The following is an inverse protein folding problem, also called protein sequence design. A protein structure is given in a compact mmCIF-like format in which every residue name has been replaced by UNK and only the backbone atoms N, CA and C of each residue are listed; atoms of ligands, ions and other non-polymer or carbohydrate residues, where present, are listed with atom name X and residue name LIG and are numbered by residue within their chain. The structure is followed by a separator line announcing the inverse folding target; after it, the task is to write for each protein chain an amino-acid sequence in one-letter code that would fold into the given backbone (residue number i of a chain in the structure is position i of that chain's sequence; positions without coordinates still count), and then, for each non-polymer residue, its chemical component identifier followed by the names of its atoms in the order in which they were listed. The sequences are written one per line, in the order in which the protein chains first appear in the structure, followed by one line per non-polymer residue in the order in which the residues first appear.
data_IF_017169755192
#
_entry.id   IF_017169755192
#
_cell.length_a   1.000
_cell.length_b   1.000
_cell.length_c   1.000
_cell.angle_alpha   90.00
_cell.angle_beta   90.00
_cell.angle_gamma   90.00
#
_symmetry.space_group_name_H-M   'P 1'
#
loop_
_entity.id
_entity.type
_entity.pdbx_description
1 polymer ?
#
# COMPACT_ATOMS: atom_id res chain seq x y z
N UNK A 1 -24.29 -1.81 -18.66
CA UNK A 1 -23.40 -2.84 -18.71
C UNK A 1 -22.85 -3.20 -17.25
N UNK A 2 -22.98 -3.34 -15.97
CA UNK A 2 -22.39 -3.28 -14.86
C UNK A 2 -20.38 -3.50 -14.62
N UNK A 3 -20.07 -3.34 -13.59
CA UNK A 3 -18.56 -3.75 -13.71
C UNK A 3 -19.04 -5.20 -13.37
N UNK A 4 -17.98 -6.36 -14.10
CA UNK A 4 -17.73 -7.80 -13.77
C UNK A 4 -17.37 -7.68 -12.32
N UNK A 5 -17.24 -8.27 -11.06
CA UNK A 5 -16.88 -8.65 -10.25
C UNK A 5 -16.06 -9.85 -10.58
N UNK A 6 -14.88 -10.32 -10.82
CA UNK A 6 -14.40 -11.39 -10.90
C UNK A 6 -14.25 -11.73 -9.04
N UNK A 7 -14.86 -12.67 -8.86
CA UNK A 7 -14.94 -12.95 -7.42
C UNK A 7 -13.76 -13.71 -7.21
N UNK A 8 -12.21 -13.21 -5.85
CA UNK A 8 -11.54 -14.10 -5.86
C UNK A 8 -12.30 -15.75 -4.80
N UNK A 9 -11.40 -16.73 -5.19
CA UNK A 9 -12.28 -18.22 -4.43
C UNK A 9 -11.85 -17.91 -3.18
N UNK A 10 -11.04 -16.74 -2.78
CA UNK A 10 -11.29 -16.78 -1.14
C UNK A 10 -11.11 -15.55 -0.93
N UNK A 11 -11.66 -14.46 -0.54
CA UNK A 11 -11.52 -13.02 -0.43
C UNK A 11 -10.44 -12.42 0.75
N UNK A 12 -9.87 -11.63 0.37
CA UNK A 12 -8.41 -11.39 1.65
C UNK A 12 -8.98 -10.69 3.29
N UNK A 13 -8.81 -11.38 3.83
CA UNK A 13 -9.08 -10.99 4.77
C UNK A 13 -7.37 -11.15 5.99
N UNK A 14 -6.42 -9.63 5.82
CA UNK A 14 -5.62 -9.69 5.91
C UNK A 14 -4.69 -8.37 6.49
N UNK A 15 -3.56 -8.29 6.92
CA UNK A 15 -3.26 -6.86 7.37
C UNK A 15 -1.70 -6.35 6.37
N UNK A 16 -1.73 -5.47 6.39
CA UNK A 16 -0.29 -4.77 5.60
C UNK A 16 0.96 -4.62 6.72
N UNK A 17 2.14 -5.12 6.30
CA UNK A 17 3.33 -5.61 6.80
C UNK A 17 3.79 -4.06 6.49
N UNK A 18 3.19 -2.88 7.26
CA UNK A 18 3.84 -1.76 6.65
C UNK A 18 5.39 -1.55 7.28
N UNK A 19 5.52 -0.35 7.04
CA UNK A 19 7.07 -0.20 7.97
C UNK A 19 8.40 -1.05 8.24
N UNK A 20 8.13 -2.45 7.27
CA UNK A 20 9.17 -2.99 6.76
C UNK A 20 10.25 -2.95 5.85
N UNK A 21 9.64 -3.40 4.29
CA UNK A 21 10.62 -2.97 3.37
C UNK A 21 10.21 -1.81 2.70
N UNK A 22 9.53 -0.58 3.20
CA UNK A 22 9.30 0.68 2.94
C UNK A 22 8.76 1.28 4.11
N UNK A 23 10.19 2.02 4.72
CA UNK A 23 9.83 2.97 5.81
C UNK A 23 9.26 3.84 6.44
N UNK A 24 8.32 4.24 7.09
CA UNK A 24 7.72 5.42 7.74
C UNK A 24 7.59 5.30 8.90
N UNK A 25 7.76 7.03 9.14
CA UNK A 25 7.67 7.78 10.77
C UNK A 25 6.94 6.20 11.85
N UNK A 26 5.69 6.11 11.38
CA UNK A 26 4.62 5.26 12.33
C UNK A 26 5.15 3.95 12.08
N UNK A 27 4.92 3.43 11.33
CA UNK A 27 4.74 1.78 11.60
C UNK A 27 6.57 1.24 11.78
N UNK A 28 6.90 2.34 10.97
CA UNK A 28 8.71 2.03 11.56
C UNK A 28 9.24 3.19 13.09
N UNK A 29 8.58 2.98 13.56
CA UNK A 29 8.67 3.92 14.69
C UNK A 29 9.96 3.94 15.55
N UNK A 30 9.87 2.77 16.02
CA UNK A 30 11.57 2.43 16.96
C UNK A 30 12.68 3.04 16.21
N UNK A 31 12.32 2.60 14.58
CA UNK A 31 13.77 3.13 14.23
C UNK A 31 14.33 4.42 13.92
N UNK A 32 13.00 5.30 13.90
CA UNK A 32 12.66 6.80 13.59
C UNK A 32 13.27 7.38 15.03
N UNK A 33 12.72 6.62 16.06
CA UNK A 33 12.82 6.86 17.61
C UNK A 33 14.27 6.86 17.91
N UNK A 34 15.17 5.50 17.11
CA UNK A 34 16.64 5.94 17.59
C UNK A 34 17.75 6.56 16.80
N UNK A 35 17.14 7.47 15.76
CA UNK A 35 17.24 8.18 15.06
C UNK A 35 16.91 9.42 14.92
N UNK A 36 16.68 10.32 16.16
CA UNK A 36 15.80 11.66 15.83
C UNK A 36 16.55 12.55 15.35
N UNK A 37 16.08 13.46 14.90
CA UNK A 37 16.21 14.86 14.03
C UNK A 37 17.84 15.43 14.24
N UNK A 38 18.47 15.76 13.18
CA UNK A 38 19.67 15.81 13.01
C UNK A 38 19.85 17.22 12.77
N UNK A 39 20.27 18.03 13.05
CA UNK A 39 20.52 19.39 12.72
C UNK A 39 19.09 20.14 13.15
N UNK A 40 17.89 19.74 13.47
CA UNK A 40 17.01 20.14 13.78
C UNK A 40 15.81 19.80 12.96
N UNK A 41 16.11 18.84 11.69
CA UNK A 41 15.48 18.74 10.99
C UNK A 41 15.21 16.79 11.09
N UNK A 42 13.74 16.19 11.78
CA UNK A 42 12.93 15.22 11.69
C UNK A 42 13.32 14.59 10.62
N UNK A 43 13.46 13.17 10.37
CA UNK A 43 13.34 12.06 9.24
C UNK A 43 11.85 12.44 9.14
N UNK A 44 10.97 12.62 7.93
CA UNK A 44 9.72 12.20 7.53
C UNK A 44 9.52 11.68 6.70
N UNK A 45 10.26 10.58 6.02
CA UNK A 45 10.49 9.82 5.05
C UNK A 45 11.60 8.53 5.15
N UNK A 46 11.52 7.50 4.22
CA UNK A 46 12.46 7.16 4.16
C UNK A 46 13.76 7.48 3.51
N UNK A 47 13.62 8.23 2.40
CA UNK A 47 14.46 9.04 2.28
C UNK A 47 15.34 10.00 2.97
N UNK A 48 14.96 10.63 3.64
CA UNK A 48 15.30 11.14 4.85
C UNK A 48 16.41 10.66 5.83
N UNK A 49 15.51 9.92 6.40
CA UNK A 49 16.31 8.69 7.35
C UNK A 49 17.56 8.51 6.82
N UNK A 50 17.50 7.60 5.23
CA UNK A 50 18.70 7.15 4.94
C UNK A 50 19.77 8.18 4.92
N UNK A 51 19.54 9.39 3.92
CA UNK A 51 20.66 10.75 4.05
C UNK A 51 21.38 10.86 5.52
N UNK A 52 20.57 11.31 6.41
CA UNK A 52 20.63 11.06 8.01
C UNK A 52 21.66 10.02 8.35
N UNK A 53 21.22 8.81 8.67
CA UNK A 53 22.18 7.38 8.70
C UNK A 53 23.35 7.94 8.03
N UNK A 54 23.60 8.00 6.76
CA UNK A 54 24.93 7.82 5.79
C UNK A 54 25.86 8.96 6.26
N UNK A 55 25.13 9.84 6.92
CA UNK A 55 25.66 11.32 6.98
C UNK A 55 26.80 10.95 8.60
N UNK A 56 25.82 10.62 8.96
CA UNK A 56 26.03 10.17 10.66
C UNK A 56 27.39 9.49 11.06
N UNK A 57 26.95 7.99 10.29
CA UNK A 57 27.34 6.60 10.35
C UNK A 57 28.02 6.03 9.43
N UNK A 58 28.18 6.73 8.44
CA UNK A 58 28.74 6.62 6.85
C UNK A 58 27.91 4.99 6.36
N UNK A 59 28.01 4.73 4.69
CA UNK A 59 27.29 4.03 4.37
C UNK A 59 27.52 2.86 5.19
N UNK A 60 28.29 2.47 5.15
CA UNK A 60 28.61 0.53 5.99
C UNK A 60 27.69 0.61 7.49
N UNK A 61 27.77 1.25 7.91
CA UNK A 61 27.12 1.34 9.33
C UNK A 61 25.88 1.35 8.92
N UNK A 62 25.50 2.07 8.07
CA UNK A 62 23.92 2.62 7.92
C UNK A 62 22.77 1.44 7.10
N UNK A 63 24.29 0.30 6.28
CA UNK A 63 23.60 -0.77 5.54
C UNK A 63 23.12 -2.14 7.02
N UNK A 64 24.02 -1.41 8.10
CA UNK A 64 23.92 -2.71 8.88
C UNK A 64 23.23 -2.26 10.04
N UNK A 65 22.34 -1.28 10.36
CA UNK A 65 21.50 -0.61 10.64
C UNK A 65 20.16 -1.32 9.71
N UNK A 66 20.26 -1.00 8.91
CA UNK A 66 18.46 -1.28 8.40
C UNK A 66 18.85 -2.88 7.95
N UNK A 67 19.40 -3.73 8.12
CA UNK A 67 19.80 -4.70 8.03
C UNK A 67 19.55 -5.34 9.57
N UNK A 68 19.51 -4.62 10.40
CA UNK A 68 19.00 -5.26 11.86
C UNK A 68 17.03 -5.22 11.55
N UNK A 69 17.04 -3.80 11.47
CA UNK A 69 15.85 -3.09 11.45
C UNK A 69 14.83 -4.60 10.27
N UNK A 70 15.61 -5.07 9.28
CA UNK A 70 14.54 -5.94 7.85
C UNK A 70 14.52 -6.84 8.88
N UNK A 71 15.90 -7.58 9.51
CA UNK A 71 15.41 -9.20 10.29
C UNK A 71 14.55 -9.25 11.89
N UNK A 72 14.74 -7.93 11.95
CA UNK A 72 13.55 -7.78 13.46
C UNK A 72 12.51 -7.50 13.40
N UNK A 73 12.21 -6.47 12.44
CA UNK A 73 10.88 -5.48 12.28
C UNK A 73 9.36 -6.70 12.33
N UNK A 74 9.67 -7.25 11.09
CA UNK A 74 8.88 -8.49 10.56
C UNK A 74 9.61 -9.97 10.55
N UNK A 75 9.36 -10.85 11.31
CA UNK A 75 9.86 -12.08 11.58
C UNK A 75 8.90 -13.25 11.06
N UNK A 76 8.75 -15.10 10.98
CA UNK A 76 8.43 -16.14 10.85
C UNK A 76 7.50 -15.91 12.08
N UNK A 77 7.44 -15.35 13.29
CA UNK A 77 6.70 -15.64 14.09
C UNK A 77 5.55 -14.49 13.87
N UNK A 78 5.40 -13.60 13.09
CA UNK A 78 4.56 -12.67 12.99
C UNK A 78 3.82 -13.24 11.91
N UNK A 79 3.88 -13.71 11.32
CA UNK A 79 3.06 -14.94 10.19
C UNK A 79 2.47 -15.79 10.52
N UNK A 80 2.78 -16.52 12.05
CA UNK A 80 2.18 -17.39 12.51
C UNK A 80 1.30 -16.55 13.35
N UNK A 81 1.61 -15.80 14.19
CA UNK A 81 0.55 -14.85 14.69
C UNK A 81 -0.75 -14.71 13.70
N UNK A 82 -0.65 -13.76 12.41
CA UNK A 82 -1.60 -13.69 11.60
C UNK A 82 -2.52 -14.89 11.47
N UNK A 83 -1.97 -15.82 11.06
CA UNK A 83 -2.86 -16.59 11.13
C UNK A 83 -3.62 -17.56 11.89
N UNK A 84 -2.66 -17.34 13.38
CA UNK A 84 -3.48 -17.82 14.68
C UNK A 84 -5.06 -17.25 14.70
N UNK A 85 -4.64 -15.35 14.61
CA UNK A 85 -5.74 -14.39 14.57
C UNK A 85 -6.77 -14.84 13.87
N UNK A 86 -7.00 -16.12 12.49
CA UNK A 86 -7.50 -16.32 11.61
C UNK A 86 -7.73 -15.37 10.56
N UNK A 87 -6.86 -14.78 10.22
CA UNK A 87 -6.33 -14.28 8.77
C UNK A 87 -5.81 -15.17 7.80
N UNK A 88 -6.29 -14.65 6.74
CA UNK A 88 -5.75 -15.30 5.49
C UNK A 88 -4.67 -14.84 4.51
N UNK A 89 -4.66 -13.49 4.41
CA UNK A 89 -3.78 -12.76 3.73
C UNK A 89 -2.45 -11.64 4.13
N UNK A 90 -1.48 -11.43 3.47
CA UNK A 90 -1.06 -10.59 4.01
C UNK A 90 -0.71 -9.50 2.82
N UNK A 91 -0.36 -8.26 2.98
CA UNK A 91 0.08 -7.03 2.03
C UNK A 91 1.28 -6.83 2.22
N UNK A 92 2.13 -6.76 1.35
CA UNK A 92 3.63 -5.84 1.73
C UNK A 92 4.10 -5.24 0.81
N UNK A 93 3.86 -4.42 1.59
CA UNK A 93 4.50 -3.24 0.75
C UNK A 93 6.33 -2.82 0.64
N UNK A 94 7.01 -2.31 -0.77
CA UNK A 94 8.51 -2.70 -0.50
C UNK A 94 8.34 -1.04 -1.57
N UNK A 95 9.28 -0.36 -1.12
CA UNK A 95 10.16 0.17 -2.40
C UNK A 95 10.96 -0.51 -3.55
N UNK A 96 10.88 0.50 -5.05
CA UNK A 96 11.63 0.02 -6.12
C UNK A 96 13.19 -0.64 -5.77
N UNK A 97 14.11 0.27 -4.57
CA UNK A 97 14.87 -0.14 -4.02
C UNK A 97 15.12 -1.30 -3.72
N UNK A 98 13.93 -2.08 -3.48
CA UNK A 98 14.48 -3.81 -2.48
C UNK A 98 14.56 -4.30 -3.66
N UNK A 99 14.15 -3.98 -4.73
CA UNK A 99 13.83 -4.85 -5.75
C UNK A 99 15.21 -5.00 -6.88
N UNK A 100 15.78 -3.50 -7.14
CA UNK A 100 16.37 -3.18 -7.86
C UNK A 100 17.41 -2.37 -7.10
N UNK A 101 18.68 -1.88 -8.07
CA UNK A 101 19.39 -1.21 -7.06
C UNK A 101 19.08 0.27 -7.21
N UNK A 102 18.94 1.00 -5.81
CA UNK A 102 18.80 2.51 -6.40
C UNK A 102 19.74 3.58 -7.33
N UNK A 103 19.03 4.22 -7.71
CA UNK A 103 20.27 5.03 -9.01
C UNK A 103 21.35 5.80 -7.75
N UNK A 104 22.44 6.46 -8.33
CA UNK A 104 23.39 6.26 -7.86
C UNK A 104 23.23 8.01 -6.59
N UNK A 105 22.34 8.80 -7.35
CA UNK A 105 21.96 9.98 -6.34
C UNK A 105 20.84 9.76 -5.22
N UNK A 106 20.58 8.72 -5.07
CA UNK A 106 19.13 8.14 -4.50
C UNK A 106 20.18 7.59 -2.92
N UNK A 107 19.42 7.85 -1.83
CA UNK A 107 19.86 7.43 -0.71
C UNK A 107 20.11 6.01 0.16
N UNK A 108 18.86 5.41 -0.92
CA UNK A 108 18.21 4.27 -0.51
C UNK A 108 19.24 2.87 -0.28
N UNK A 109 18.91 2.32 0.65
CA UNK A 109 19.78 1.02 0.95
C UNK A 109 19.11 -0.45 0.36
N UNK A 110 19.60 -0.90 -1.11
CA UNK A 110 19.32 -1.76 -1.21
C UNK A 110 20.15 -2.46 -2.44
N UNK A 111 20.01 -3.27 -2.77
CA UNK A 111 19.16 -4.21 -3.33
C UNK A 111 18.55 -5.18 -2.10
N UNK A 112 17.46 -5.54 -1.69
CA UNK A 112 17.16 -6.32 -0.70
C UNK A 112 16.11 -7.68 -0.77
N UNK A 113 16.01 -8.17 -2.45
CA UNK A 113 14.86 -8.85 -2.24
C UNK A 113 14.74 -10.17 -1.66
N UNK A 114 16.13 -10.81 -0.73
CA UNK A 114 15.93 -11.47 -0.19
C UNK A 114 15.01 -11.69 0.72
N UNK A 115 14.53 -10.78 1.11
CA UNK A 115 13.45 -10.12 2.27
C UNK A 115 12.26 -10.33 1.90
N UNK A 116 11.60 -9.83 0.63
CA UNK A 116 10.72 -10.41 -0.27
C UNK A 116 10.10 -12.18 -0.54
N UNK A 117 11.35 -12.68 -1.00
CA UNK A 117 12.10 -13.86 -0.60
C UNK A 117 11.24 -14.81 0.30
N UNK A 118 11.95 -14.21 1.58
CA UNK A 118 11.74 -14.98 2.83
C UNK A 118 9.90 -14.37 3.00
N UNK A 119 9.62 -13.51 2.60
CA UNK A 119 7.89 -13.08 2.94
C UNK A 119 6.71 -14.31 2.15
N UNK A 120 7.61 -14.32 1.22
CA UNK A 120 6.93 -15.25 0.34
C UNK A 120 6.72 -16.46 0.86
N UNK A 121 7.98 -16.96 1.65
CA UNK A 121 8.37 -18.42 1.71
C UNK A 121 7.76 -18.63 3.43
N UNK A 122 7.66 -17.43 4.16
CA UNK A 122 6.73 -17.47 5.12
C UNK A 122 5.28 -17.30 4.44
N UNK A 123 4.48 -16.56 3.85
CA UNK A 123 3.55 -16.84 3.71
C UNK A 123 2.72 -18.43 3.18
N UNK A 124 3.40 -18.96 2.27
CA UNK A 124 3.57 -20.54 1.73
C UNK A 124 3.21 -21.10 3.00
N UNK A 125 4.66 -20.95 3.45
CA UNK A 125 4.41 -22.10 5.25
C UNK A 125 3.50 -21.52 6.24
N UNK A 126 2.79 -20.55 6.38
CA UNK A 126 2.08 -20.35 7.23
C UNK A 126 0.35 -20.47 6.34
N UNK A 127 0.38 -20.77 5.47
CA UNK A 127 -0.44 -20.76 4.61
C UNK A 127 -1.42 -19.83 4.01
N UNK A 128 -0.96 -18.08 4.06
CA UNK A 128 -1.17 -17.59 3.78
C UNK A 128 -1.26 -16.83 2.48
N UNK A 129 -2.35 -16.48 1.83
CA UNK A 129 -2.26 -15.49 0.78
C UNK A 129 -1.16 -14.29 0.82
N UNK A 130 -0.17 -13.58 -0.11
CA UNK A 130 0.26 -12.45 -0.68
C UNK A 130 0.24 -11.56 -1.54
N UNK A 131 -0.33 -10.47 -1.18
CA UNK A 131 -0.64 -9.73 -2.26
C UNK A 131 1.31 -8.96 -2.11
N UNK A 132 1.72 -8.90 -3.22
CA UNK A 132 2.97 -7.69 -3.26
C UNK A 132 2.40 -6.44 -4.00
N UNK A 133 3.14 -5.14 -2.91
CA UNK A 133 2.55 -4.50 -3.25
C UNK A 133 3.74 -3.31 -3.35
N UNK A 134 4.01 -2.95 -5.05
CA UNK A 134 5.19 -1.95 -5.05
C UNK A 134 4.69 -0.29 -4.36
N UNK A 135 5.03 -0.18 -3.42
CA UNK A 135 4.66 1.02 -2.82
C UNK A 135 5.50 2.63 -2.69
N UNK A 136 6.49 2.07 -3.42
CA UNK A 136 7.56 3.21 -3.90
C UNK A 136 7.92 3.08 -5.56
N UNK A 137 7.38 3.79 -6.51
CA UNK A 137 8.11 3.54 -7.42
C UNK A 137 9.32 4.17 -7.90
N UNK A 138 9.58 3.91 -9.19
CA UNK A 138 10.82 4.84 -9.22
C UNK A 138 10.36 6.60 -10.08
N UNK A 139 11.01 7.42 -8.94
CA UNK A 139 10.92 8.80 -9.12
C UNK A 139 9.77 9.11 -8.36
N UNK A 140 9.54 8.51 -8.14
CA UNK A 140 8.04 8.31 -7.04
C UNK A 140 6.45 9.35 -7.90
N UNK A 141 5.52 8.18 -7.23
CA UNK A 141 4.15 8.28 -8.09
C UNK A 141 3.23 9.13 -7.41
N UNK A 142 3.57 9.81 -6.29
CA UNK A 142 3.06 10.91 -5.63
C UNK A 142 4.42 11.72 -5.00
N UNK A 143 3.92 13.17 -4.38
CA UNK A 143 4.87 14.10 -3.54
C UNK A 143 5.35 13.51 -1.94
N UNK A 144 4.43 12.54 -1.76
CA UNK A 144 3.84 12.27 -0.14
C UNK A 144 4.76 11.17 0.45
N UNK A 145 5.17 11.14 1.86
CA UNK A 145 5.99 10.36 2.37
C UNK A 145 5.84 8.95 2.44
N UNK A 146 4.52 8.50 2.06
CA UNK A 146 4.23 6.80 1.64
C UNK A 146 4.93 5.98 0.76
N UNK A 147 5.04 7.24 -0.26
CA UNK A 147 6.20 6.18 -1.37
C UNK A 147 7.77 6.50 -1.15
N UNK A 148 8.06 6.94 0.13
CA UNK A 148 9.69 6.83 0.67
C UNK A 148 10.01 8.22 0.45
N UNK A 149 9.89 8.95 -0.16
CA UNK A 149 10.12 10.51 -0.34
C UNK A 149 9.20 11.54 -0.50
N UNK A 150 9.27 12.34 0.90
CA UNK A 150 8.38 13.72 0.46
C UNK A 150 8.93 14.44 0.08
N UNK A 151 8.34 15.22 -0.84
CA UNK A 151 8.67 16.31 -1.89
C UNK A 151 8.51 17.84 -0.86
N UNK A 152 9.37 19.02 -0.72
CA UNK A 152 9.51 19.75 -0.07
C UNK A 152 9.83 20.80 -0.64
N UNK A 153 8.93 21.64 -0.91
CA UNK A 153 8.02 21.92 -1.63
C UNK A 153 7.23 20.82 -2.25
N UNK A 154 6.26 20.58 -2.12
CA UNK A 154 5.48 19.35 -2.39
C UNK A 154 5.41 19.56 -4.48
N UNK A 155 5.03 20.90 -4.88
CA UNK A 155 5.65 20.89 -6.36
C UNK A 155 7.05 21.07 -6.92
N UNK A 156 7.74 20.54 -6.27
CA UNK A 156 9.11 20.42 -6.92
C UNK A 156 8.93 18.83 -7.35
N UNK A 157 7.82 18.40 -7.20
CA UNK A 157 7.16 16.89 -7.54
C UNK A 157 6.47 17.10 -9.16
N UNK A 158 6.56 16.22 -10.32
CA UNK A 158 5.37 16.45 -11.27
C UNK A 158 5.65 14.88 -11.97
N UNK A 159 4.33 14.41 -12.23
CA UNK A 159 4.03 13.29 -12.32
C UNK A 159 4.89 12.87 -13.18
N UNK A 160 5.45 13.59 -14.00
CA UNK A 160 6.58 13.00 -15.31
C UNK A 160 7.63 12.60 -14.71
N UNK A 161 7.68 12.61 -13.38
CA UNK A 161 8.94 12.41 -12.49
C UNK A 161 9.20 10.76 -12.38
N UNK A 162 7.73 10.30 -12.58
CA UNK A 162 7.34 8.96 -11.83
C UNK A 162 8.00 8.24 -13.49
N UNK A 163 8.87 7.32 -13.22
CA UNK A 163 9.28 6.57 -13.96
C UNK A 163 8.32 5.29 -14.38
N UNK A 164 7.52 5.35 -15.19
CA UNK A 164 6.13 4.34 -15.25
C UNK A 164 7.26 3.00 -16.19
N UNK A 165 8.00 3.46 -16.84
CA UNK A 165 8.65 2.30 -17.79
C UNK A 165 9.66 1.72 -17.09
N UNK A 166 10.48 2.32 -15.74
CA UNK A 166 11.32 0.91 -14.92
C UNK A 166 10.10 0.64 -14.17
N UNK A 167 9.20 1.18 -13.63
CA UNK A 167 8.17 0.36 -13.04
C UNK A 167 7.74 -0.64 -13.34
N UNK A 168 7.34 -0.62 -14.97
CA UNK A 168 6.42 -1.93 -15.48
C UNK A 168 7.44 -2.75 -15.53
N UNK A 169 9.04 -2.77 -15.90
CA UNK A 169 10.28 -3.30 -16.06
C UNK A 169 10.28 -4.17 -14.37
N UNK A 170 9.82 -3.71 -13.01
CA UNK A 170 9.95 -4.31 -12.06
C UNK A 170 8.87 -4.97 -11.61
N UNK A 171 8.13 -4.92 -12.00
CA UNK A 171 6.49 -5.67 -11.77
C UNK A 171 6.91 -6.84 -13.13
N UNK A 172 7.58 -6.88 -14.04
CA UNK A 172 7.92 -7.90 -15.05
C UNK A 172 8.97 -9.05 -14.23
N UNK A 173 9.25 -8.05 -13.83
CA UNK A 173 10.49 -9.35 -12.71
C UNK A 173 10.15 -10.02 -11.70
N UNK A 174 9.30 -9.19 -10.44
CA UNK A 174 8.23 -9.64 -9.52
C UNK A 174 7.57 -11.18 -10.40
N UNK A 175 6.72 -11.01 -11.11
CA UNK A 175 5.86 -11.48 -11.83
C UNK A 175 6.14 -13.03 -12.49
N UNK A 176 7.49 -12.58 -12.95
CA UNK A 176 8.27 -13.45 -13.49
C UNK A 176 8.81 -14.36 -12.03
N UNK A 177 9.43 -13.94 -11.11
CA UNK A 177 10.59 -14.17 -10.03
C UNK A 177 9.40 -15.55 -9.17
N UNK A 178 7.98 -15.16 -9.44
CA UNK A 178 7.26 -15.74 -7.88
C UNK A 178 6.09 -15.70 -8.90
N UNK A 179 6.11 -16.63 -10.18
CA UNK A 179 5.15 -17.21 -10.84
C UNK A 179 4.80 -18.64 -10.65
N UNK A 180 5.51 -19.22 -10.17
CA UNK A 180 5.32 -20.54 -9.47
C UNK A 180 5.29 -20.24 -8.23
N UNK A 181 4.99 -19.56 -7.32
CA UNK A 181 4.88 -19.33 -6.31
C UNK A 181 3.08 -19.56 -5.81
N UNK A 182 2.55 -20.27 -5.21
CA UNK A 182 0.69 -20.10 -5.21
C UNK A 182 0.54 -19.51 -4.18
N UNK A 183 0.84 -18.91 -3.18
CA UNK A 183 0.45 -18.36 -2.02
C UNK A 183 0.28 -16.41 -2.56
N UNK A 184 1.26 -16.09 -4.14
CA UNK A 184 1.27 -15.05 -4.52
C UNK A 184 -0.49 -15.26 -5.22
N UNK A 185 -1.05 -14.19 -4.63
CA UNK A 185 -2.78 -13.72 -5.22
C UNK A 185 -2.44 -12.48 -5.66
N UNK A 186 -1.95 -11.87 -5.40
CA UNK A 186 -2.22 -10.71 -5.69
C UNK A 186 -0.86 -9.72 -6.14
N UNK A 187 -1.17 -8.77 -7.13
CA UNK A 187 0.39 -7.67 -6.88
C UNK A 187 -0.26 -6.66 -7.57
N UNK A 188 -0.30 -5.67 -6.48
CA UNK A 188 0.04 -4.05 -6.51
C UNK A 188 0.48 -3.17 -7.45
N UNK A 189 -0.06 -2.94 -8.42
CA UNK A 189 1.11 -1.64 -9.38
C UNK A 189 1.76 -0.65 -9.15
N UNK A 190 1.45 0.03 -7.81
CA UNK A 190 1.68 1.31 -7.44
C UNK A 190 0.54 1.21 -6.16
N UNK A 191 0.92 1.81 -4.98
CA UNK A 191 0.37 2.26 -4.10
C UNK A 191 -0.74 3.53 -3.96
N UNK A 192 -0.29 4.86 -4.16
CA UNK A 192 -1.06 5.85 -3.67
C UNK A 192 -0.65 7.01 -5.13
N UNK A 193 -0.79 6.46 -6.12
CA UNK A 193 -0.72 7.92 -7.16
C UNK A 193 -1.24 9.22 -6.95
N UNK A 194 -0.58 10.09 -7.30
CA UNK A 194 -1.16 11.84 -6.91
C UNK A 194 -1.82 12.14 -7.97
N UNK A 195 -3.01 12.38 -7.43
CA UNK A 195 -3.76 13.52 -8.22
C UNK A 195 -3.81 14.02 -9.34
N UNK A 196 -2.53 14.78 -9.45
CA UNK A 196 -2.54 15.29 -10.62
C UNK A 196 -1.58 14.54 -11.94
N UNK A 197 -1.62 13.11 -11.28
CA UNK A 197 -1.11 12.29 -12.46
C UNK A 197 -2.32 12.53 -13.53
N UNK A 198 -2.19 12.51 -14.96
CA UNK A 198 -3.57 12.15 -16.01
C UNK A 198 -4.05 11.06 -15.89
N UNK A 199 -5.38 11.38 -15.67
CA UNK A 199 -5.98 9.93 -15.72
C UNK A 199 -5.76 9.05 -17.18
N UNK A 200 -5.55 9.73 -18.49
CA UNK A 200 -5.62 8.64 -19.49
C UNK A 200 -4.09 8.19 -19.67
N UNK A 201 -2.74 8.92 -18.81
CA UNK A 201 -1.73 8.18 -18.38
C UNK A 201 -1.95 6.77 -17.39
N UNK A 202 -2.30 7.46 -16.40
CA UNK A 202 -2.95 6.14 -15.09
C UNK A 202 -3.12 4.96 -15.60
N UNK A 203 -4.19 5.42 -16.82
CA UNK A 203 -5.24 4.19 -17.19
C UNK A 203 -4.69 3.35 -18.29
N UNK A 204 -3.59 4.10 -18.47
CA UNK A 204 -2.70 3.19 -20.06
C UNK A 204 -1.13 2.92 -19.21
N UNK A 205 -0.98 3.15 -17.95
CA UNK A 205 0.28 2.42 -17.61
C UNK A 205 -0.42 1.30 -16.47
N UNK A 206 -1.89 1.02 -16.21
CA UNK A 206 -2.59 0.00 -15.30
C UNK A 206 -2.29 -1.29 -16.21
N UNK A 207 -3.18 -0.55 -17.69
CA UNK A 207 -3.30 -1.14 -18.78
C UNK A 207 -2.13 -2.20 -18.89
N UNK A 208 -0.79 -1.38 -19.03
CA UNK A 208 0.51 -2.47 -19.47
C UNK A 208 0.74 -2.99 -18.62
N UNK A 209 0.73 -2.61 -17.22
CA UNK A 209 1.08 -3.53 -15.88
C UNK A 209 -0.10 -4.64 -15.81
N UNK A 210 -0.80 -4.80 -16.28
CA UNK A 210 -1.62 -5.95 -16.40
C UNK A 210 -1.45 -7.09 -17.53
N UNK A 211 -0.78 -6.54 -18.55
CA UNK A 211 -0.14 -6.79 -19.84
C UNK A 211 0.99 -7.68 -19.49
N UNK A 212 1.76 -6.96 -18.66
CA UNK A 212 3.39 -7.64 -18.60
C UNK A 212 2.88 -8.92 -17.29
N UNK A 213 2.39 -8.74 -16.38
CA UNK A 213 2.10 -9.31 -15.22
C UNK A 213 1.41 -10.54 -16.12
N UNK A 214 0.78 -10.46 -16.80
CA UNK A 214 0.27 -11.87 -17.39
C UNK A 214 0.81 -12.63 -18.42
N UNK A 215 1.62 -11.28 -19.42
CA UNK A 215 2.97 -12.31 -20.10
C UNK A 215 4.29 -12.75 -19.15
N UNK A 216 4.13 -12.12 -18.31
CA UNK A 216 5.38 -12.97 -17.23
C UNK A 216 4.57 -13.86 -16.70
N UNK A 217 3.96 -14.98 -16.95
CA UNK A 217 3.35 -16.27 -16.59
C UNK A 217 2.58 -16.37 -15.13
N UNK A 218 1.62 -14.91 -14.22
CA UNK A 218 1.17 -14.64 -13.77
C UNK A 218 -0.77 -14.41 -13.89
N UNK A 219 -1.36 -15.73 -14.29
CA UNK A 219 -2.58 -15.73 -15.38
C UNK A 219 -3.61 -15.18 -14.38
N UNK A 220 -4.46 -15.08 -14.84
CA UNK A 220 -5.84 -13.92 -14.37
C UNK A 220 -6.46 -15.40 -13.51
N UNK A 221 -6.47 -16.67 -13.78
CA UNK A 221 -6.92 -17.67 -12.94
C UNK A 221 -6.42 -17.83 -11.66
N UNK A 222 -5.69 -17.26 -11.33
CA UNK A 222 -4.92 -17.25 -10.17
C UNK A 222 -4.50 -15.93 -9.14
N UNK A 223 -3.93 -15.01 -10.26
CA UNK A 223 -3.55 -13.56 -9.59
C UNK A 223 -4.54 -12.04 -10.07
N UNK A 224 -4.71 -11.94 -8.68
CA UNK A 224 -5.73 -10.77 -9.18
C UNK A 224 -4.50 -9.55 -9.42
N UNK A 225 -4.75 -8.54 -10.53
CA UNK A 225 -3.67 -7.31 -10.57
C UNK A 225 -4.42 -5.73 -9.84
N UNK A 226 -3.67 -5.39 -8.73
CA UNK A 226 -4.58 -4.61 -7.74
C UNK A 226 -4.47 -3.03 -8.49
N UNK A 227 -5.55 -2.54 -8.68
CA UNK A 227 -5.16 -0.99 -9.36
C UNK A 227 -5.46 0.11 -8.02
N UNK A 228 -4.49 0.87 -8.01
CA UNK A 228 -5.26 2.24 -6.74
C UNK A 228 -6.26 2.94 -7.57
N UNK A 229 -7.06 3.72 -7.01
CA UNK A 229 -7.95 4.60 -7.24
C UNK A 229 -8.05 5.47 -5.82
N UNK A 230 -7.43 6.23 -5.89
CA UNK A 230 -6.93 7.58 -4.89
C UNK A 230 -6.82 8.90 -5.16
N UNK A 231 -7.89 9.56 -4.38
CA UNK A 231 -7.90 11.18 -4.49
C UNK A 231 -7.72 11.22 -6.16
N UNK A 232 -8.62 11.01 -6.81
CA UNK A 232 -8.96 10.82 -8.76
C UNK A 232 -9.48 12.59 -8.42
N UNK A 233 -9.02 13.76 -9.11
CA UNK A 233 -10.25 14.71 -9.40
C UNK A 233 -11.62 14.34 -10.33
N UNK A 234 -11.26 13.40 -11.03
CA UNK A 234 -12.80 13.18 -11.61
C UNK A 234 -13.77 12.23 -10.55
N UNK A 235 -13.20 11.66 -9.44
CA UNK A 235 -13.74 11.04 -8.63
C UNK A 235 -13.69 9.76 -8.92
N UNK A 236 -13.78 8.47 -7.77
CA UNK A 236 -13.19 7.16 -8.19
C UNK A 236 -13.71 6.63 -9.09
N UNK A 237 -15.53 6.57 -9.51
CA UNK A 237 -16.37 6.05 -10.11
C UNK A 237 -16.10 6.36 -11.19
N UNK A 238 -15.86 7.98 -11.67
CA UNK A 238 -15.50 8.15 -13.22
C UNK A 238 -14.25 7.57 -13.89
N UNK A 239 -13.20 7.20 -12.45
CA UNK A 239 -12.15 6.72 -13.02
C UNK A 239 -12.54 5.32 -13.92
N UNK A 240 -12.93 4.45 -12.42
CA UNK A 240 -13.53 3.33 -12.87
C UNK A 240 -14.39 3.49 -14.46
N UNK A 241 -15.04 3.76 -14.34
CA UNK A 241 -16.18 3.80 -15.68
C UNK A 241 -14.85 4.09 -16.82
N UNK A 242 -13.82 5.24 -16.70
CA UNK A 242 -13.23 5.27 -17.98
C UNK A 242 -12.49 4.06 -18.45
N UNK A 243 -11.48 3.42 -17.05
CA UNK A 243 -11.07 2.08 -17.43
C UNK A 243 -11.60 1.38 -18.27
N UNK A 244 -12.76 0.91 -18.00
CA UNK A 244 -14.25 0.29 -18.47
C UNK A 244 -13.73 0.00 -19.75
N UNK A 245 -14.18 1.84 -20.32
CA UNK A 245 -14.64 2.12 -21.49
C UNK A 245 -13.03 1.67 -22.02
N UNK A 246 -12.36 2.76 -21.53
CA UNK A 246 -10.63 2.08 -22.33
C UNK A 246 -10.52 0.83 -22.80
N UNK A 247 -10.65 -0.40 -21.83
CA UNK A 247 -10.46 -1.83 -21.99
C UNK A 247 -11.37 -2.68 -22.85
N UNK A 248 -12.41 -2.22 -22.54
CA UNK A 248 -13.92 -2.88 -22.68
C UNK A 248 -13.38 -4.14 -22.42
N UNK A 249 -13.11 -4.24 -20.68
CA UNK A 249 -13.22 -5.31 -20.29
C UNK A 249 -12.29 -6.42 -20.47
N UNK A 250 -11.18 -6.23 -21.08
CA UNK A 250 -10.71 -7.07 -21.43
C UNK A 250 -9.55 -7.55 -20.55
N UNK A 251 -9.51 -7.06 -19.64
CA UNK A 251 -8.67 -7.58 -18.43
C UNK A 251 -9.49 -8.21 -17.62
N UNK A 252 -9.14 -9.22 -17.06
CA UNK A 252 -9.58 -10.33 -16.32
C UNK A 252 -8.71 -10.42 -14.58
N UNK A 253 -9.47 -10.83 -13.62
CA UNK A 253 -8.73 -10.91 -12.24
C UNK A 253 -7.99 -9.75 -11.58
N UNK A 254 -9.44 -8.36 -12.39
CA UNK A 254 -8.52 -7.05 -11.67
C UNK A 254 -9.29 -6.45 -10.91
N UNK A 255 -8.85 -5.63 -9.57
CA UNK A 255 -9.70 -5.42 -8.69
C UNK A 255 -9.10 -3.80 -8.52
N UNK A 256 -9.65 -2.73 -8.07
CA UNK A 256 -9.27 -1.36 -7.88
C UNK A 256 -9.19 -1.20 -6.32
N UNK A 257 -8.08 -0.84 -5.63
CA UNK A 257 -7.70 -0.68 -4.03
C UNK A 257 -8.09 0.65 -3.66
N UNK A 258 -9.22 0.84 -2.73
CA UNK A 258 -9.56 1.89 -2.13
C UNK A 258 -8.77 1.83 -0.71
N UNK A 259 -8.52 3.00 -0.31
CA UNK A 259 -8.22 3.50 1.07
C UNK A 259 -9.20 4.33 2.14
N UNK A 260 -9.39 3.59 3.08
CA UNK A 260 -10.65 3.99 3.68
C UNK A 260 -10.30 4.65 5.42
N UNK A 261 -9.72 5.48 4.90
CA UNK A 261 -9.01 6.21 6.57
C UNK A 261 -9.74 7.32 7.21
N UNK A 262 -10.63 7.34 8.32
CA UNK A 262 -11.29 8.14 9.40
C UNK A 262 -10.65 9.43 10.16
N UNK A 263 -9.32 9.71 9.82
CA UNK A 263 -8.77 10.25 10.54
C UNK A 263 -7.71 11.62 9.74
N UNK A 264 -7.63 11.83 8.74
CA UNK A 264 -6.78 12.71 7.78
C UNK A 264 -8.00 13.47 7.52
N UNK A 265 -7.17 15.16 7.23
CA UNK A 265 -8.27 16.26 6.49
C UNK A 265 -9.34 16.79 7.23
N UNK A 266 -9.11 17.89 7.49
CA UNK A 266 -10.43 18.21 8.29
C UNK A 266 -11.60 18.02 8.35
N UNK A 267 -12.01 17.12 6.75
CA UNK A 267 -13.48 16.79 6.94
C UNK A 267 -13.66 15.46 8.36
N UNK A 268 -12.68 14.19 8.37
CA UNK A 268 -12.59 14.03 9.34
C UNK A 268 -12.52 14.01 10.49
N UNK A 269 -11.75 15.08 10.65
CA UNK A 269 -10.91 15.17 12.07
C UNK A 269 -12.38 16.12 12.74
N UNK A 270 -13.35 16.52 11.35
CA UNK A 270 -14.46 17.46 12.42
C UNK A 270 -15.78 16.56 12.63
N UNK A 271 -16.01 15.50 12.38
CA UNK A 271 -16.66 13.92 12.50
C UNK A 271 -17.01 13.86 13.81
N UNK A 272 -18.46 13.83 14.19
CA UNK A 272 -18.77 13.09 15.66
C UNK A 272 -18.82 11.57 15.12
N UNK A 273 -18.78 10.60 16.11
CA UNK A 273 -18.96 9.34 15.97
C UNK A 273 -19.95 9.18 15.18
N UNK A 274 -21.19 9.28 15.25
CA UNK A 274 -22.26 9.33 14.42
C UNK A 274 -21.99 9.66 12.90
N UNK A 275 -21.21 10.44 12.78
CA UNK A 275 -20.97 11.12 11.22
C UNK A 275 -20.06 9.81 10.70
N UNK A 276 -19.30 9.35 11.52
CA UNK A 276 -17.91 8.45 11.22
C UNK A 276 -18.85 7.10 10.63
N UNK A 277 -19.65 6.75 11.56
CA UNK A 277 -20.27 5.70 11.36
C UNK A 277 -20.87 5.31 10.47
N UNK A 278 -22.11 6.97 9.77
CA UNK A 278 -22.62 6.91 8.51
C UNK A 278 -21.65 6.99 7.08
N UNK A 279 -20.64 7.74 7.57
CA UNK A 279 -19.55 7.37 6.26
C UNK A 279 -18.95 5.63 5.95
N UNK A 280 -19.07 4.77 6.89
CA UNK A 280 -19.19 3.64 6.91
C UNK A 280 -19.85 3.21 6.01
N UNK A 281 -21.19 3.27 6.17
CA UNK A 281 -22.58 2.75 5.40
C UNK A 281 -22.50 3.01 4.33
N UNK A 282 -22.02 4.37 3.94
CA UNK A 282 -21.91 5.28 2.82
C UNK A 282 -20.34 4.48 2.05
N UNK A 283 -19.28 4.21 2.25
CA UNK A 283 -18.18 3.22 1.86
C UNK A 283 -18.79 1.47 1.84
N UNK A 284 -19.95 1.08 2.49
CA UNK A 284 -20.58 0.02 2.23
C UNK A 284 -20.67 -0.47 0.97
N UNK A 285 -21.74 0.95 0.75
CA UNK A 285 -22.97 1.36 -0.64
C UNK A 285 -21.88 1.32 -1.92
N UNK A 286 -20.42 1.85 -1.99
CA UNK A 286 -19.64 2.19 -2.94
C UNK A 286 -19.02 0.37 -2.83
N UNK A 287 -18.61 -0.35 -1.65
CA UNK A 287 -18.38 -1.50 -1.87
C UNK A 287 -19.04 -2.88 -2.38
N UNK A 288 -19.98 -2.44 -2.02
CA UNK A 288 -20.85 -3.54 -3.29
C UNK A 288 -21.60 -2.94 -4.21
N UNK A 289 -20.88 -1.79 -4.98
CA UNK A 289 -21.23 -1.31 -6.24
C UNK A 289 -20.02 -2.10 -7.17
N UNK A 290 -18.58 -1.98 -6.97
CA UNK A 290 -17.69 -1.83 -7.47
C UNK A 290 -16.75 -2.82 -7.05
N UNK A 291 -15.95 -3.22 -8.52
CA UNK A 291 -14.60 -4.14 -7.82
C UNK A 291 -13.75 -3.79 -7.70
N UNK A 292 -13.83 -3.61 -6.15
CA UNK A 292 -13.16 -2.82 -4.85
C UNK A 292 -12.52 -3.83 -3.68
N UNK A 293 -11.34 -3.90 -3.84
CA UNK A 293 -10.69 -4.18 -2.68
C UNK A 293 -10.24 -3.12 -1.58
N UNK A 294 -10.54 -2.94 -0.12
CA UNK A 294 -10.02 -1.88 1.14
C UNK A 294 -8.48 -2.49 1.29
N UNK A 295 -7.66 -1.83 0.34
CA UNK A 295 -6.18 -2.73 0.98
C UNK A 295 -5.62 -1.62 2.03
N UNK A 296 -6.21 -0.28 2.65
CA UNK A 296 -5.90 -0.06 3.63
C UNK A 296 -7.06 1.03 4.74
N UNK A 297 -6.83 0.32 5.77
CA UNK A 297 -8.20 0.99 6.46
C UNK A 297 -7.46 0.96 7.88
N UNK A 298 -8.18 1.98 9.24
CA UNK A 298 -7.64 1.55 10.59
C UNK A 298 -8.41 2.00 11.83
N UNK A 299 -8.27 2.10 12.55
CA UNK A 299 -9.24 2.45 13.54
C UNK A 299 -9.26 3.85 14.30
N UNK A 300 -8.07 4.42 13.68
CA UNK A 300 -8.14 5.65 13.75
C UNK A 300 -8.92 6.96 13.35
N UNK A 301 -9.55 7.55 14.51
CA UNK A 301 -10.45 8.41 14.29
C UNK A 301 -10.27 9.75 14.60
N UNK A 302 -11.12 10.79 14.08
CA UNK A 302 -10.82 12.51 13.73
C UNK A 302 -11.09 12.77 15.51
N UNK A 303 -10.14 13.67 15.67
CA UNK A 303 -10.58 14.43 17.01
C UNK A 303 -11.92 14.51 17.55
N UNK A 304 -12.98 15.68 16.43
CA UNK A 304 -14.30 15.40 16.93
C UNK A 304 -15.07 14.16 17.49
N UNK A 305 -14.72 13.01 17.49
CA UNK A 305 -15.19 12.20 17.49
C UNK A 305 -14.68 11.77 19.40
N UNK A 306 -13.72 11.82 19.42
CA UNK A 306 -13.83 11.52 21.29
C UNK A 306 -14.31 13.01 21.95
N UNK A 307 -14.87 14.07 21.55
CA UNK A 307 -15.32 14.79 22.04
C UNK A 307 -17.02 15.01 22.22
N UNK A 308 -17.41 14.50 21.03
CA UNK A 308 -18.87 14.33 20.79
C UNK A 308 -19.11 12.63 20.93
N UNK A 309 -19.02 11.53 21.63
CA UNK A 309 -19.12 10.18 21.73
C UNK A 309 -19.62 10.13 23.18
N UNK A 310 -20.36 11.01 24.04
CA UNK A 310 -20.78 11.32 25.05
C UNK A 310 -19.85 10.95 26.49
N UNK A 311 -20.87 10.23 27.11
CA UNK A 311 -19.51 8.66 28.19
C UNK A 311 -19.39 8.18 27.58
N UNK A 312 -19.46 7.46 26.57
CA UNK A 312 -18.37 6.40 26.16
C UNK A 312 -17.23 6.23 26.00
N UNK A 313 -16.44 4.83 26.38
CA UNK A 313 -15.21 4.63 26.72
C UNK A 313 -14.42 4.41 25.43
N UNK A 314 -13.56 4.89 24.94
CA UNK A 314 -12.46 4.44 24.02
C UNK A 314 -12.58 3.46 23.50
N UNK A 315 -12.26 2.29 24.62
CA UNK A 315 -12.48 0.68 23.66
C UNK A 315 -14.25 0.44 23.15
N UNK A 316 -15.11 1.03 23.81
CA UNK A 316 -16.39 1.00 23.53
C UNK A 316 -16.49 1.77 21.83
N UNK A 317 -16.11 3.30 22.01
CA UNK A 317 -15.95 3.98 20.51
C UNK A 317 -14.91 2.74 19.42
N UNK A 318 -13.78 2.38 19.83
CA UNK A 318 -13.27 1.50 18.87
C UNK A 318 -13.60 0.46 18.42
N UNK A 319 -14.40 -0.50 19.64
CA UNK A 319 -14.88 -1.55 19.30
C UNK A 319 -16.50 -1.49 18.33
N UNK A 320 -17.26 -0.49 18.58
CA UNK A 320 -18.19 0.24 17.77
C UNK A 320 -17.77 -0.10 16.45
N UNK A 321 -17.13 1.60 16.20
CA UNK A 321 -16.47 1.55 14.77
C UNK A 321 -15.83 0.76 13.96
N UNK A 322 -15.38 -0.59 15.17
CA UNK A 322 -14.28 -1.52 14.04
C UNK A 322 -15.47 -2.56 13.62
N UNK A 323 -16.21 -2.96 14.77
CA UNK A 323 -17.58 -4.36 14.11
C UNK A 323 -18.42 -3.22 13.11
N UNK A 324 -18.75 -2.25 12.87
CA UNK A 324 -19.43 -1.10 11.87
C UNK A 324 -18.37 -1.47 10.17
N UNK A 325 -16.93 -0.88 10.71
CA UNK A 325 -15.61 -1.15 9.29
C UNK A 325 -15.93 -2.79 8.53
N UNK A 326 -15.83 -3.67 10.08
CA UNK A 326 -15.62 -5.17 9.52
C UNK A 326 -17.09 -5.61 8.96
N UNK A 327 -18.30 -5.01 8.50
CA UNK A 327 -19.09 -5.63 8.17
C UNK A 327 -19.35 -4.75 6.83
N UNK A 328 -19.11 -3.90 7.28
CA UNK A 328 -19.17 -3.26 5.73
C UNK A 328 -17.58 -3.69 4.69
N UNK A 329 -16.64 -3.60 4.90
CA UNK A 329 -15.76 -4.66 4.01
C UNK A 329 -16.20 -6.19 3.96
N UNK A 330 -16.86 -6.85 4.34
CA UNK A 330 -17.23 -8.12 4.14
C UNK A 330 -18.74 -8.47 2.83
N UNK A 331 -19.33 -7.32 2.61
CA UNK A 331 -20.33 -7.40 2.08
C UNK A 331 -19.78 -7.76 0.93
#
# INVERSE_FOLDING_TARGET
MGFRRDALSSPWHGVSLGGWLLLEPGPSYPLFAHHPAQDGEEARCEWDLMKQLRQKLGKKRSVEVLKVHRDTHITKADFERIRACGLNAVRLPFGYWVVTEPRANEPYIGSALEYVDRAVDWAEECGLQIVLDLHGCPGSESSEAPCGRRQRPASRWNWRHWDMARTLQILDMLAKRYSSRRCVTGIAVCNEPSGSVPCASLLRYYSQAVDRIRKAGMPASRVAVVLPVFQRPEGEVAFMKKWWSMTRGRHRNVCFDAHCYHCFENEFNGKSLAQQLRAVEENAKFLREYPVVVGEWSLALGVATWCTAGEMGEDEIISIFGAQQLGALQE
#
